data_IF_149145771099
#
_entry.id   IF_149145771099
#
_cell.length_a   1.000
_cell.length_b   1.000
_cell.length_c   1.000
_cell.angle_alpha   90.00
_cell.angle_beta   90.00
_cell.angle_gamma   90.00
#
_symmetry.space_group_name_H-M   'P 1'
#
loop_
_entity.id
_entity.type
_entity.pdbx_description
1 polymer ?
#
# COMPACT_ATOMS: atom_id res chain seq x y z
N UNK A 1 21.26 -10.28 -23.89
CA UNK A 1 19.60 -10.38 -23.77
C UNK A 1 19.09 -10.70 -22.21
N UNK A 2 20.30 -11.47 -21.16
CA UNK A 2 19.73 -11.69 -19.85
C UNK A 2 19.61 -10.66 -19.24
N UNK A 3 20.06 -9.44 -19.38
CA UNK A 3 19.87 -7.90 -18.24
C UNK A 3 19.05 -7.75 -18.12
N UNK A 4 17.75 -7.24 -19.31
CA UNK A 4 16.35 -7.47 -19.92
C UNK A 4 15.61 -8.15 -18.42
N UNK A 5 15.27 -9.40 -18.35
CA UNK A 5 14.44 -10.35 -18.11
C UNK A 5 14.88 -9.93 -16.39
N UNK A 6 15.54 -9.34 -15.63
CA UNK A 6 15.46 -9.31 -14.27
C UNK A 6 14.81 -8.04 -14.09
N UNK A 7 15.18 -6.76 -15.07
CA UNK A 7 14.71 -5.65 -14.32
C UNK A 7 13.09 -5.84 -14.81
N UNK A 8 12.26 -6.52 -15.58
CA UNK A 8 11.29 -7.03 -15.84
C UNK A 8 10.60 -7.89 -14.70
N UNK A 9 11.34 -8.06 -13.92
CA UNK A 9 10.77 -9.16 -13.08
C UNK A 9 10.59 -8.08 -11.41
N UNK A 10 11.80 -7.14 -11.22
CA UNK A 10 11.56 -6.48 -10.33
C UNK A 10 11.16 -5.75 -10.71
N UNK A 11 10.41 -4.65 -11.79
CA UNK A 11 9.34 -4.13 -11.83
C UNK A 11 7.94 -4.89 -11.69
N UNK A 12 7.88 -5.79 -12.05
CA UNK A 12 6.43 -7.01 -11.75
C UNK A 12 6.46 -7.07 -10.34
N UNK A 13 7.43 -7.49 -9.96
CA UNK A 13 7.02 -7.56 -8.33
C UNK A 13 7.08 -6.14 -7.54
N UNK A 14 7.77 -5.14 -7.72
CA UNK A 14 7.30 -3.54 -7.21
C UNK A 14 5.92 -3.42 -7.49
N UNK A 15 5.32 -3.57 -8.53
CA UNK A 15 3.72 -3.53 -8.89
C UNK A 15 3.06 -4.77 -8.70
N UNK A 16 3.30 -5.64 -8.23
CA UNK A 16 2.51 -6.41 -6.69
C UNK A 16 2.60 -6.36 -5.54
N UNK A 17 3.83 -5.58 -5.28
CA UNK A 17 3.58 -5.01 -3.95
C UNK A 17 2.96 -4.05 -3.82
N UNK A 18 2.83 -3.09 -4.31
CA UNK A 18 1.70 -1.79 -5.11
C UNK A 18 0.37 -2.21 -4.72
N UNK A 19 -0.02 -3.49 -5.76
CA UNK A 19 -1.25 -3.73 -5.71
C UNK A 19 -1.79 -4.29 -4.88
N UNK A 20 -0.90 -5.67 -4.05
CA UNK A 20 -1.29 -5.87 -2.90
C UNK A 20 -1.61 -4.28 -1.58
N UNK A 21 -0.64 -3.63 -1.50
CA UNK A 21 -1.08 -2.52 -0.70
C UNK A 21 -2.34 -1.28 -1.25
N UNK A 22 -2.54 -1.63 -2.53
CA UNK A 22 -4.03 -1.23 -2.23
C UNK A 22 -5.29 -1.89 -2.28
N UNK A 23 -5.14 -3.14 -2.40
CA UNK A 23 -6.42 -3.92 -2.32
C UNK A 23 -6.51 -4.18 -0.75
N UNK A 24 -5.57 -4.94 0.14
CA UNK A 24 -5.84 -5.12 1.29
C UNK A 24 -6.86 -4.53 2.17
N UNK A 25 -6.31 -2.75 2.45
CA UNK A 25 -7.21 -2.14 2.87
C UNK A 25 -8.31 -2.31 2.64
N UNK A 26 -9.18 -2.68 1.80
CA UNK A 26 -10.79 -2.79 1.63
C UNK A 26 -11.27 -3.96 2.35
N UNK A 27 -10.28 -4.83 2.76
CA UNK A 27 -10.78 -6.29 3.43
C UNK A 27 -10.56 -6.24 5.14
N UNK A 28 -11.54 -4.95 6.11
CA UNK A 28 -11.58 -5.16 7.07
C UNK A 28 -10.57 -6.21 8.43
N UNK A 29 -10.87 -7.31 7.90
CA UNK A 29 -10.40 -8.51 8.70
C UNK A 29 -8.66 -8.65 8.18
N UNK A 30 -8.42 -8.25 7.13
CA UNK A 30 -6.94 -8.29 6.53
C UNK A 30 -6.45 -6.96 6.99
N UNK A 31 -6.81 -5.90 7.40
CA UNK A 31 -6.39 -5.01 7.74
C UNK A 31 -5.51 -4.95 9.26
N UNK A 32 -6.29 -5.62 10.40
CA UNK A 32 -5.71 -6.30 11.35
C UNK A 32 -4.12 -7.30 10.71
N UNK A 33 -4.49 -8.06 10.08
CA UNK A 33 -3.52 -8.81 10.24
C UNK A 33 -2.20 -8.24 9.61
N UNK A 34 -2.36 -7.50 8.73
CA UNK A 34 -1.64 -6.47 7.85
C UNK A 34 -0.48 -5.69 9.06
N UNK A 35 -1.11 -5.14 9.42
CA UNK A 35 -0.31 -4.66 10.80
C UNK A 35 0.30 -4.93 11.42
N UNK A 36 -0.14 -6.51 11.84
CA UNK A 36 0.67 -7.25 12.45
C UNK A 36 1.65 -8.40 12.26
N UNK A 37 1.38 -9.02 10.43
CA UNK A 37 2.43 -9.66 10.24
C UNK A 37 2.94 -9.53 8.58
N UNK A 38 2.91 -8.08 8.22
CA UNK A 38 3.14 -7.81 7.24
C UNK A 38 4.35 -6.15 7.55
N UNK A 39 3.56 -5.26 8.43
CA UNK A 39 4.66 -4.13 8.98
C UNK A 39 5.21 -4.20 9.63
N UNK A 40 5.46 -5.32 11.05
CA UNK A 40 6.61 -5.81 11.39
C UNK A 40 7.54 -6.52 11.19
N UNK A 41 7.90 -7.62 10.30
CA UNK A 41 8.32 -8.12 9.95
C UNK A 41 8.88 -7.19 8.80
N UNK A 42 8.40 -6.56 7.74
CA UNK A 42 8.94 -5.67 7.24
C UNK A 42 9.77 -4.25 7.05
N UNK A 43 9.31 -3.75 8.55
CA UNK A 43 9.99 -3.11 9.21
C UNK A 43 11.69 -3.30 9.89
N UNK A 44 11.18 -4.91 10.27
CA UNK A 44 12.74 -5.37 10.42
C UNK A 44 13.83 -5.68 9.21
N UNK A 45 13.07 -6.06 8.30
CA UNK A 45 13.63 -6.30 7.14
C UNK A 45 14.19 -5.07 6.84
N UNK A 46 13.28 -3.67 6.47
CA UNK A 46 14.06 -2.46 6.27
C UNK A 46 15.42 -1.66 7.12
N UNK A 47 14.97 -1.91 8.23
CA UNK A 47 16.18 -1.45 9.29
C UNK A 47 17.52 -2.22 9.03
N UNK A 48 17.73 -4.04 8.70
CA UNK A 48 18.29 -4.25 8.56
C UNK A 48 18.82 -4.07 7.53
N UNK A 49 17.91 -3.75 6.13
CA UNK A 49 18.51 -3.31 5.05
C UNK A 49 19.24 -1.65 4.92
N UNK A 50 18.74 -0.88 5.95
CA UNK A 50 19.60 0.50 5.76
C UNK A 50 20.49 0.39 6.95
N UNK A 51 21.32 -0.17 8.18
CA UNK A 51 22.42 -0.75 8.29
C UNK A 51 23.36 -1.02 7.18
N UNK A 52 22.71 -2.09 6.46
CA UNK A 52 23.24 -2.40 5.79
C UNK A 52 24.04 -1.67 4.42
N UNK A 53 22.83 -0.82 4.49
CA UNK A 53 23.30 0.42 3.07
C UNK A 53 24.50 1.63 3.95
N UNK A 54 24.00 1.67 4.93
CA UNK A 54 25.21 2.73 5.69
C UNK A 54 26.45 2.16 5.45
N UNK A 55 26.73 0.73 5.94
CA UNK A 55 27.83 0.32 6.53
C UNK A 55 28.62 0.02 4.91
N UNK A 56 27.60 -0.14 4.12
CA UNK A 56 28.56 -0.39 2.70
C UNK A 56 28.55 1.08 2.08
N UNK A 57 27.78 2.40 2.34
CA UNK A 57 28.45 3.39 2.20
C UNK A 57 29.60 4.01 2.50
N UNK A 58 29.83 3.53 4.00
CA UNK A 58 31.02 4.21 4.48
C UNK A 58 32.57 3.56 4.10
N UNK A 59 32.27 1.91 3.87
CA UNK A 59 32.76 1.14 3.67
C UNK A 59 33.57 0.90 1.91
N UNK A 60 32.65 1.79 0.89
CA UNK A 60 32.96 1.72 -0.02
C UNK A 60 32.74 0.95 -1.17
N UNK A 61 32.25 -0.41 -0.85
CA UNK A 61 31.81 -2.13 -1.66
C UNK A 61 30.47 -1.57 -2.57
N UNK A 62 30.64 -2.01 -3.42
CA UNK A 62 29.85 -1.56 -4.45
C UNK A 62 28.37 -3.15 -4.71
N UNK A 63 27.36 -2.85 -3.75
CA UNK A 63 26.23 -3.59 -4.04
C UNK A 63 24.92 -2.44 -4.07
N UNK A 64 25.32 -1.64 -3.88
CA UNK A 64 24.23 -0.01 -3.58
C UNK A 64 23.04 -0.66 -4.41
N UNK A 65 23.17 -0.64 -5.87
CA UNK A 65 21.92 -1.32 -6.28
C UNK A 65 20.53 -2.26 -6.37
N UNK A 66 21.34 -3.44 -5.40
CA UNK A 66 20.35 -4.48 -4.87
C UNK A 66 19.90 -3.91 -3.59
N UNK A 67 20.59 -3.15 -2.83
CA UNK A 67 19.73 -2.84 -1.14
C UNK A 67 18.96 -1.45 -1.54
N UNK A 68 18.99 -0.61 -2.19
CA UNK A 68 18.67 0.53 -2.71
C UNK A 68 16.95 -0.45 -3.18
N UNK A 69 16.93 -1.10 -4.13
CA UNK A 69 15.64 -1.71 -4.51
C UNK A 69 15.36 -2.49 -3.60
N UNK A 70 15.76 -2.75 -2.77
CA UNK A 70 15.08 -3.66 -0.75
C UNK A 70 14.19 -2.66 -0.13
N UNK A 71 15.31 -1.48 -0.23
CA UNK A 71 15.02 -0.42 0.90
C UNK A 71 13.97 0.14 0.22
N UNK A 72 13.46 0.47 -0.92
CA UNK A 72 12.53 1.02 -1.35
C UNK A 72 11.38 0.35 -1.95
N UNK A 73 11.42 -0.72 -1.47
CA UNK A 73 10.03 -1.74 -1.21
C UNK A 73 8.86 -0.98 -0.04
N UNK A 74 9.35 -1.18 1.10
CA UNK A 74 8.32 -0.99 2.37
C UNK A 74 8.14 0.86 2.00
N UNK A 75 8.70 1.59 1.83
CA UNK A 75 8.40 3.30 1.56
C UNK A 75 7.32 3.14 0.30
N UNK A 76 7.77 2.35 -0.89
CA UNK A 76 6.51 2.27 -1.99
C UNK A 76 5.30 1.20 -1.61
N UNK A 77 5.60 0.66 -0.41
CA UNK A 77 4.17 0.16 0.33
C UNK A 77 3.68 0.95 1.23
N UNK A 78 3.82 1.89 2.24
CA UNK A 78 3.64 2.78 2.53
C UNK A 78 2.66 3.43 1.86
N UNK A 79 3.48 4.33 0.99
CA UNK A 79 2.55 5.03 0.17
C UNK A 79 1.49 4.44 -0.90
N UNK A 80 1.90 3.69 -1.17
CA UNK A 80 0.31 2.62 -1.60
C UNK A 80 -0.68 2.88 -1.15
N UNK A 81 -0.33 2.35 0.42
CA UNK A 81 -1.30 2.15 1.53
C UNK A 81 -2.21 3.97 1.75
N UNK A 82 -1.43 4.67 1.81
CA UNK A 82 -1.75 5.90 1.82
C UNK A 82 -2.75 6.50 0.95
N UNK A 83 -2.33 6.14 -0.29
CA UNK A 83 -3.27 6.58 -1.63
C UNK A 83 -4.23 5.46 -1.58
N UNK A 84 -4.73 4.09 -1.42
CA UNK A 84 -5.62 3.43 -0.71
C UNK A 84 -6.67 3.90 -0.02
N UNK A 85 -6.05 3.90 1.80
CA UNK A 85 -7.24 5.05 1.90
C UNK A 85 -7.67 6.25 1.59
N UNK A 86 -6.77 6.89 0.83
CA UNK A 86 -7.39 8.29 0.44
C UNK A 86 -8.45 7.84 -0.37
N UNK A 87 -8.51 7.01 -1.31
CA UNK A 87 -9.10 6.26 -2.36
C UNK A 87 -10.50 5.84 -1.78
N UNK A 88 -10.65 5.19 -0.59
CA UNK A 88 -11.09 4.27 -0.25
C UNK A 88 -12.50 5.41 0.57
N UNK A 89 -12.00 6.31 1.17
CA UNK A 89 -12.45 7.41 1.78
C UNK A 89 -13.20 8.23 1.02
N UNK A 90 -12.63 9.07 -0.76
CA UNK A 90 -13.43 9.42 -1.17
C UNK A 90 -14.73 8.30 -1.64
N UNK A 91 -14.54 7.08 -2.39
CA UNK A 91 -15.21 5.85 -2.51
C UNK A 91 -16.67 5.90 -1.58
N UNK A 92 -16.34 5.58 -0.13
CA UNK A 92 -17.13 5.18 0.53
C UNK A 92 -17.94 7.02 1.19
N UNK A 93 -17.30 7.82 0.85
CA UNK A 93 -18.26 9.23 0.86
C UNK A 93 -18.91 9.58 0.04
N UNK A 94 -18.62 9.23 -1.79
CA UNK A 94 -19.41 9.07 -2.73
C UNK A 94 -20.88 8.36 -2.41
N UNK A 95 -20.59 6.93 -1.84
CA UNK A 95 -21.64 5.92 -1.84
C UNK A 95 -22.69 6.47 -0.42
N UNK A 96 -21.83 6.91 0.42
CA UNK A 96 -22.69 7.48 1.94
C UNK A 96 -23.65 8.76 1.18
N UNK A 97 -23.13 9.62 0.28
CA UNK A 97 -24.01 10.53 -0.29
C UNK A 97 -25.29 10.02 -1.22
N UNK A 98 -24.95 8.96 -1.85
CA UNK A 98 -26.03 8.51 -2.98
C UNK A 98 -26.70 7.70 -1.83
N UNK A 99 -26.79 7.02 -0.66
CA UNK A 99 -27.39 6.50 -0.33
C UNK A 99 -28.42 7.29 0.89
N UNK A 100 -27.49 8.50 1.15
CA UNK A 100 -28.12 9.96 1.93
C UNK A 100 -29.79 10.55 1.10
N UNK A 101 -28.85 11.32 -0.38
CA UNK A 101 -29.97 11.17 -1.15
C UNK A 101 -31.26 10.01 -1.67
N UNK A 102 -30.88 8.86 -1.56
CA UNK A 102 -32.11 8.17 -1.60
C UNK A 102 -33.35 7.98 -0.60
N UNK A 103 -32.22 7.71 0.89
CA UNK A 103 -32.98 8.54 1.90
C UNK A 103 -33.81 9.43 1.79
N UNK A 104 -33.43 10.53 1.55
CA UNK A 104 -33.87 11.78 1.19
C UNK A 104 -35.46 11.92 0.44
N UNK A 105 -35.29 11.12 -1.11
CA UNK A 105 -36.08 11.29 -1.80
C UNK A 105 -37.42 9.92 -1.23
N UNK A 106 -36.62 9.04 -0.92
CA UNK A 106 -37.63 8.05 -0.31
C UNK A 106 -38.70 9.00 0.84
N UNK A 107 -37.74 9.65 1.91
CA UNK A 107 -38.79 10.37 3.05
C UNK A 107 -39.91 11.81 2.51
N UNK A 108 -39.40 11.77 1.50
CA UNK A 108 -40.09 13.19 0.54
C UNK A 108 -41.52 12.41 -0.35
N UNK A 109 -41.03 11.53 -0.89
CA UNK A 109 -41.98 10.89 -1.55
C UNK A 109 -42.97 9.98 -0.76
N UNK A 110 -43.26 9.59 0.84
CA UNK A 110 -43.47 8.64 1.35
C UNK A 110 -44.41 9.53 2.46
N UNK A 111 -43.61 11.35 2.47
CA UNK A 111 -44.42 11.69 3.40
C UNK A 111 -45.06 11.45 4.75
N UNK A 112 -43.56 11.32 5.82
CA UNK A 112 -43.18 11.10 7.10
C UNK A 112 -43.57 9.92 7.31
N UNK A 113 -42.91 9.43 8.12
CA UNK A 113 -42.76 8.79 9.84
C UNK A 113 -41.32 9.00 10.40
N UNK A 114 -41.87 8.70 11.58
CA UNK A 114 -41.83 9.42 12.67
C UNK A 114 -40.51 10.95 12.78
#
# INVERSE_FOLDING_TARGET
>A
MVRSKNYNKRRLLLFTVFLFGIVVPFIPSLAIIEAFFLIIPFAIIFILTLVYLLLNFFIGNTNTNKVLFIFSILPTFIVSQIFAVFVVDKVQRFRSEEIIQKVHQIKNSQGAAP
#
